data_IF_942253485452
#
_entry.id   IF_942253485452
#
_cell.length_a   1.000
_cell.length_b   1.000
_cell.length_c   1.000
_cell.angle_alpha   90.00
_cell.angle_beta   90.00
_cell.angle_gamma   90.00
#
_symmetry.space_group_name_H-M   'P 1'
#
loop_
_entity.id
_entity.type
_entity.pdbx_description
1 polymer ?
#
# COMPACT_ATOMS: atom_id res chain seq x y z
N UNK A 1 -8.34 26.32 8.98
CA UNK A 1 -6.73 25.83 9.10
C UNK A 1 -6.31 25.46 8.24
N UNK A 2 -5.25 25.91 7.21
CA UNK A 2 -4.42 25.36 6.25
C UNK A 2 -2.87 25.03 6.23
N UNK A 3 -3.14 23.80 6.46
CA UNK A 3 -1.68 23.61 6.30
C UNK A 3 -0.66 23.82 4.60
N UNK A 4 -0.47 25.36 4.74
CA UNK A 4 0.59 25.13 3.99
C UNK A 4 1.80 24.64 3.29
N UNK A 5 1.72 23.63 3.07
CA UNK A 5 3.01 22.62 2.29
C UNK A 5 3.39 23.49 0.98
N UNK A 6 4.16 24.64 0.86
CA UNK A 6 4.59 25.38 0.00
C UNK A 6 6.42 25.44 -0.04
N UNK A 7 6.62 24.54 -0.93
CA UNK A 7 7.82 24.49 -1.16
C UNK A 7 8.91 25.29 -2.10
N UNK A 8 8.30 26.86 -1.74
CA UNK A 8 9.28 27.58 -1.33
C UNK A 8 10.61 27.08 -1.09
N UNK A 9 11.95 27.65 -1.44
CA UNK A 9 12.59 27.63 -0.50
C UNK A 9 12.40 28.66 0.36
N UNK A 10 11.93 27.78 1.88
CA UNK A 10 11.63 28.20 2.99
C UNK A 10 13.38 28.80 3.29
N UNK A 11 13.36 30.06 3.59
CA UNK A 11 13.88 30.21 4.35
C UNK A 11 13.75 29.04 5.97
N UNK A 12 14.55 28.52 6.15
CA UNK A 12 14.77 27.61 7.34
C UNK A 12 13.70 28.04 8.40
N UNK A 13 12.53 28.30 8.23
CA UNK A 13 11.30 28.13 9.70
C UNK A 13 11.32 26.91 10.68
N UNK A 14 12.64 27.15 11.57
CA UNK A 14 12.50 26.47 12.85
C UNK A 14 11.01 26.48 13.43
N UNK A 15 10.56 25.35 12.95
CA UNK A 15 8.96 25.23 13.89
C UNK A 15 9.70 25.37 14.95
N UNK A 16 9.16 25.77 15.97
CA UNK A 16 8.86 25.99 17.65
C UNK A 16 7.55 24.79 18.15
N UNK A 17 7.77 24.72 19.30
CA UNK A 17 6.61 24.16 20.06
C UNK A 17 7.08 24.76 20.90
N UNK A 18 6.16 25.64 21.99
CA UNK A 18 6.32 26.09 23.12
C UNK A 18 7.85 26.53 23.53
N UNK A 19 8.27 27.23 22.31
CA UNK A 19 10.13 27.97 22.62
C UNK A 19 10.94 26.80 22.56
N UNK A 20 10.36 25.56 22.34
CA UNK A 20 11.59 24.11 21.74
C UNK A 20 11.45 24.09 20.14
N UNK A 21 12.56 24.21 19.62
CA UNK A 21 12.51 23.80 18.36
C UNK A 21 12.12 22.47 18.04
N UNK A 22 11.37 22.23 16.61
CA UNK A 22 11.34 20.85 16.58
C UNK A 22 12.50 20.21 15.75
N UNK A 23 13.45 19.28 16.10
CA UNK A 23 13.91 18.63 15.20
C UNK A 23 13.65 18.38 13.84
N UNK A 24 13.91 18.77 12.22
CA UNK A 24 13.71 18.44 11.45
C UNK A 24 14.24 16.67 10.98
N UNK A 25 13.57 15.99 10.28
CA UNK A 25 13.94 14.37 10.22
C UNK A 25 13.23 14.38 8.39
N UNK A 26 14.26 13.79 8.07
CA UNK A 26 13.90 13.34 6.62
C UNK A 26 13.09 11.96 6.56
N UNK A 27 13.30 11.44 7.20
CA UNK A 27 11.95 9.86 7.77
C UNK A 27 11.49 10.41 8.61
N UNK A 28 9.96 10.34 9.12
CA UNK A 28 9.62 10.63 10.09
C UNK A 28 7.71 9.31 9.92
N UNK A 29 7.90 8.67 11.41
CA UNK A 29 6.93 7.86 11.58
C UNK A 29 5.46 8.42 11.99
N UNK A 30 4.14 8.42 10.95
CA UNK A 30 3.24 9.23 11.16
C UNK A 30 1.88 8.05 10.83
N UNK A 31 0.92 8.19 12.56
CA UNK A 31 0.03 6.98 12.34
C UNK A 31 0.34 5.74 12.09
N UNK A 32 1.52 4.85 12.26
CA UNK A 32 2.32 3.82 11.74
C UNK A 32 2.69 3.62 10.70
N UNK A 33 2.54 5.14 9.91
CA UNK A 33 3.33 5.12 8.18
C UNK A 33 3.98 5.90 8.28
N UNK A 34 5.59 5.81 7.30
CA UNK A 34 6.41 6.13 7.20
C UNK A 34 6.67 7.55 6.23
N UNK A 35 6.56 8.57 6.56
CA UNK A 35 6.87 10.04 5.64
C UNK A 35 7.96 10.04 5.36
N UNK A 36 8.16 10.56 3.86
CA UNK A 36 9.71 10.69 3.51
C UNK A 36 9.86 12.12 2.67
N UNK A 37 10.65 13.05 3.36
CA UNK A 37 11.17 14.62 2.74
C UNK A 37 11.06 14.55 1.29
N UNK A 38 11.14 13.55 0.83
CA UNK A 38 10.98 13.57 -0.79
C UNK A 38 9.79 12.85 -1.92
N UNK A 39 8.95 12.89 -0.66
CA UNK A 39 7.24 12.50 -1.14
C UNK A 39 7.47 10.94 -0.99
N UNK A 40 8.61 10.18 -1.24
CA UNK A 40 9.20 8.61 -1.82
C UNK A 40 7.99 7.60 -0.92
N UNK A 41 7.77 7.12 -1.09
CA UNK A 41 7.07 5.43 -0.69
C UNK A 41 8.06 4.21 -0.28
N UNK A 42 9.68 4.50 -0.68
CA UNK A 42 10.29 3.12 -0.40
C UNK A 42 10.45 2.65 1.25
N UNK A 43 10.85 4.12 1.92
CA UNK A 43 10.74 3.60 3.46
C UNK A 43 9.19 3.02 4.07
N UNK A 44 7.94 3.71 3.44
CA UNK A 44 7.01 2.78 4.38
C UNK A 44 6.45 1.56 3.92
N UNK A 45 6.62 1.26 2.46
CA UNK A 45 6.84 -0.25 1.66
C UNK A 45 8.16 -1.20 2.48
N UNK A 46 9.02 -0.96 3.05
CA UNK A 46 10.00 -1.47 3.73
C UNK A 46 9.62 -1.72 5.44
N UNK A 47 8.76 -0.86 5.59
CA UNK A 47 8.03 -0.27 7.10
C UNK A 47 7.18 -1.35 7.08
N UNK A 48 5.92 -1.41 6.08
CA UNK A 48 4.92 -2.49 6.16
C UNK A 48 5.75 -4.02 5.79
N UNK A 49 6.89 -4.09 5.25
CA UNK A 49 7.20 -5.31 4.69
C UNK A 49 7.68 -6.05 6.10
N UNK A 50 8.11 -5.35 6.71
CA UNK A 50 8.87 -5.45 8.71
C UNK A 50 7.93 -5.97 9.07
N UNK A 51 6.88 -5.20 9.17
CA UNK A 51 5.52 -5.56 9.79
C UNK A 51 4.63 -6.54 9.75
N UNK A 52 4.68 -7.15 8.44
CA UNK A 52 3.83 -8.35 7.80
C UNK A 52 5.07 -9.23 8.70
N UNK A 53 6.24 -9.13 8.33
CA UNK A 53 7.19 -10.20 8.90
C UNK A 53 6.77 -10.20 10.08
N UNK A 54 6.71 -9.19 11.01
CA UNK A 54 6.81 -9.46 12.64
C UNK A 54 5.63 -10.37 12.74
N UNK A 55 4.39 -10.19 12.16
CA UNK A 55 2.75 -10.64 12.39
C UNK A 55 3.39 -12.31 11.99
N UNK A 56 3.69 -12.50 10.97
CA UNK A 56 4.02 -13.58 10.07
C UNK A 56 5.06 -14.54 11.28
N UNK A 57 6.04 -14.18 11.71
CA UNK A 57 6.95 -14.81 13.16
C UNK A 57 6.13 -14.78 14.38
N UNK A 58 5.65 -13.86 14.55
CA UNK A 58 4.59 -14.51 16.08
C UNK A 58 3.81 -15.62 15.86
N UNK A 59 3.63 -16.12 14.87
CA UNK A 59 2.43 -17.28 14.53
C UNK A 59 3.38 -18.52 14.05
N UNK A 60 4.71 -17.86 13.33
CA UNK A 60 5.81 -18.99 12.80
C UNK A 60 4.87 -20.21 13.80
N UNK A 61 4.37 -20.65 14.78
CA UNK A 61 4.69 -22.47 15.66
C UNK A 61 3.18 -22.84 15.19
N UNK A 62 2.41 -22.25 14.47
CA UNK A 62 1.20 -22.56 13.70
C UNK A 62 1.38 -22.55 11.89
N UNK A 63 1.79 -21.58 11.71
CA UNK A 63 2.32 -21.79 10.32
C UNK A 63 3.11 -22.19 9.78
N UNK A 64 4.44 -23.03 10.48
CA UNK A 64 5.07 -23.95 10.56
C UNK A 64 5.34 -25.50 10.48
N UNK A 65 3.95 -25.43 11.40
CA UNK A 65 3.80 -26.92 11.96
C UNK A 65 3.09 -27.63 10.24
N UNK A 66 3.52 -28.86 10.12
CA UNK A 66 3.14 -29.25 9.43
C UNK A 66 1.72 -30.24 9.17
N UNK A 67 1.05 -30.79 10.60
CA UNK A 67 -0.22 -30.76 11.18
C UNK A 67 -1.21 -30.12 10.66
N UNK A 68 -0.70 -28.58 10.51
CA UNK A 68 -1.84 -27.19 10.24
C UNK A 68 -2.35 -27.20 8.94
N UNK A 69 -3.42 -27.66 8.40
CA UNK A 69 -4.09 -27.29 7.06
C UNK A 69 -3.48 -26.11 6.07
N UNK A 70 -3.01 -26.80 5.09
CA UNK A 70 -2.39 -25.34 4.16
C UNK A 70 -3.59 -23.99 3.68
N UNK A 71 -5.36 -24.31 3.80
CA UNK A 71 -5.91 -23.63 3.84
C UNK A 71 -6.36 -22.94 4.81
N UNK A 72 -5.88 -23.43 5.99
CA UNK A 72 -5.74 -22.71 7.52
C UNK A 72 -5.13 -21.71 7.51
N UNK A 73 -3.70 -21.83 7.48
CA UNK A 73 -2.09 -20.97 7.07
C UNK A 73 -2.55 -19.97 6.13
N UNK A 74 -3.01 -20.08 4.94
CA UNK A 74 -3.67 -18.83 4.30
C UNK A 74 -4.79 -18.39 4.60
N UNK A 75 -5.63 -18.81 5.62
CA UNK A 75 -6.70 -17.69 6.30
C UNK A 75 -6.17 -17.07 7.28
N UNK A 76 -5.15 -17.53 7.65
CA UNK A 76 -4.29 -17.05 9.02
C UNK A 76 -3.67 -15.80 8.32
N UNK A 77 -2.84 -15.94 6.97
CA UNK A 77 -1.72 -14.84 6.22
C UNK A 77 -2.94 -13.69 6.09
N UNK A 78 -4.02 -14.33 5.47
CA UNK A 78 -5.24 -13.34 5.26
C UNK A 78 -5.44 -12.38 5.72
N UNK A 79 -5.67 -12.48 7.30
CA UNK A 79 -6.87 -12.07 8.60
C UNK A 79 -5.27 -11.58 8.88
N UNK A 80 -4.17 -11.84 9.66
CA UNK A 80 -3.16 -11.02 10.22
C UNK A 80 -1.92 -10.09 9.49
N UNK A 81 -1.64 -11.14 8.33
CA UNK A 81 -0.41 -10.93 7.61
C UNK A 81 -0.48 -9.66 6.62
N UNK A 82 -1.16 -10.26 5.56
CA UNK A 82 -1.72 -9.44 4.55
C UNK A 82 -2.54 -7.39 5.09
N UNK A 83 -3.12 -7.76 5.55
CA UNK A 83 -3.62 -6.14 6.89
C UNK A 83 -2.55 -5.85 6.98
N UNK A 84 -1.26 -6.30 7.59
CA UNK A 84 -0.15 -5.72 8.40
C UNK A 84 0.84 -5.24 6.91
N UNK A 85 0.67 -5.49 6.09
CA UNK A 85 1.93 -5.23 4.62
C UNK A 85 1.03 -4.44 3.80
N UNK A 86 -0.49 -3.82 3.79
CA UNK A 86 -0.84 -3.69 3.17
C UNK A 86 -1.51 -2.05 3.67
N UNK A 87 -1.08 -2.03 5.01
CA UNK A 87 -1.74 -1.20 5.54
C UNK A 87 -1.22 0.59 5.55
N UNK A 88 -2.03 1.05 4.72
CA UNK A 88 -2.24 2.54 4.32
C UNK A 88 -1.72 2.52 2.63
N UNK A 89 -1.56 1.64 2.22
CA UNK A 89 -0.90 1.08 0.62
C UNK A 89 -2.47 1.65 -0.58
N UNK A 90 -3.02 2.17 0.11
CA UNK A 90 -4.50 2.99 -0.56
C UNK A 90 -3.84 4.01 -0.89
N UNK A 91 -3.03 4.75 -0.38
CA UNK A 91 -2.53 6.27 -0.48
C UNK A 91 -1.24 5.88 -1.28
N UNK A 92 -0.43 4.58 -1.47
CA UNK A 92 0.56 4.95 -2.08
C UNK A 92 0.77 5.04 -3.99
N UNK A 93 1.92 5.63 -4.15
CA UNK A 93 1.61 6.08 -5.79
C UNK A 93 2.69 4.28 -5.91
N UNK A 94 2.38 3.86 -6.11
CA UNK A 94 3.24 2.06 -6.42
C UNK A 94 3.48 2.32 -8.28
N UNK A 95 4.90 2.36 -8.04
CA UNK A 95 5.75 1.83 -9.45
C UNK A 95 6.31 0.27 -9.14
N UNK A 96 6.65 -0.29 -10.06
CA UNK A 96 6.39 -1.42 -10.29
C UNK A 96 7.32 -2.48 -9.67
N UNK A 97 8.34 -1.48 -9.12
CA UNK A 97 9.49 -2.20 -7.90
C UNK A 97 9.08 -2.44 -6.28
N UNK A 98 8.26 -1.53 -6.20
CA UNK A 98 7.13 -2.26 -5.56
C UNK A 98 6.58 -2.99 -5.21
N UNK A 99 5.59 -2.72 -6.21
CA UNK A 99 4.59 -4.17 -6.28
C UNK A 99 5.39 -5.67 -6.24
N UNK A 100 6.48 -5.64 -7.04
CA UNK A 100 7.49 -6.72 -6.87
C UNK A 100 7.65 -6.96 -5.39
N UNK A 101 8.24 -6.19 -4.94
CA UNK A 101 9.00 -5.64 -3.44
C UNK A 101 7.89 -6.55 -2.61
N UNK A 102 6.63 -6.54 -2.76
CA UNK A 102 5.67 -6.84 -1.70
C UNK A 102 5.21 -8.56 -2.03
N UNK A 103 5.38 -8.71 -3.92
CA UNK A 103 5.04 -10.01 -4.16
C UNK A 103 6.01 -11.27 -3.47
N UNK A 104 7.39 -10.92 -3.84
CA UNK A 104 8.77 -11.27 -3.49
C UNK A 104 7.85 -12.17 -2.04
N UNK A 105 8.19 -10.29 -0.79
CA UNK A 105 7.63 -11.25 0.40
C UNK A 105 6.80 -11.92 0.27
N UNK A 106 5.38 -11.90 -0.32
CA UNK A 106 4.05 -12.38 -0.03
C UNK A 106 4.67 -14.37 -0.23
N UNK A 107 5.60 -14.28 -1.60
CA UNK A 107 5.64 -15.44 -1.93
C UNK A 107 6.27 -16.20 -1.35
N UNK A 108 7.89 -15.60 -0.31
CA UNK A 108 8.87 -15.89 0.20
C UNK A 108 7.83 -16.69 1.39
N UNK A 109 6.80 -15.74 2.15
CA UNK A 109 6.26 -16.31 3.20
C UNK A 109 5.48 -17.53 3.41
N UNK A 110 4.49 -17.50 1.97
CA UNK A 110 3.60 -18.45 1.53
C UNK A 110 4.48 -19.92 0.94
N UNK A 111 5.37 -19.38 0.55
CA UNK A 111 6.73 -20.94 0.51
C UNK A 111 7.24 -21.69 1.40
N UNK A 112 7.58 -20.94 2.25
CA UNK A 112 7.63 -21.01 4.02
C UNK A 112 7.16 -21.83 4.62
N UNK A 113 5.40 -21.14 4.63
CA UNK A 113 4.25 -22.00 5.51
C UNK A 113 4.31 -22.98 4.72
N UNK A 114 3.95 -23.78 3.45
CA UNK A 114 3.67 -25.03 2.64
C UNK A 114 5.00 -25.58 2.93
N UNK A 115 6.29 -25.18 3.56
CA UNK A 115 7.78 -26.06 3.18
C UNK A 115 8.02 -26.00 1.83
N UNK A 116 7.61 -24.94 1.14
CA UNK A 116 9.00 -25.39 -0.19
C UNK A 116 10.20 -24.17 -0.58
N UNK A 117 10.93 -24.75 -0.65
CA UNK A 117 12.30 -23.70 -1.63
C UNK A 117 11.89 -23.30 -2.64
N UNK A 118 12.50 -22.31 -2.98
CA UNK A 118 12.86 -22.24 -4.71
C UNK A 118 13.90 -23.72 -5.40
N UNK A 119 14.03 -24.38 -4.69
CA UNK A 119 14.33 -25.79 -5.47
C UNK A 119 13.69 -26.70 -6.38
N UNK A 120 12.64 -26.52 -5.66
CA UNK A 120 11.37 -27.39 -5.25
C UNK A 120 10.84 -26.79 -6.97
N UNK A 121 11.15 -25.33 -7.46
CA UNK A 121 10.10 -25.59 -9.05
C UNK A 121 9.20 -25.55 -9.00
N UNK A 122 7.86 -25.56 -7.93
CA UNK A 122 6.82 -25.33 -7.66
C UNK A 122 6.07 -23.88 -8.28
N UNK A 123 5.03 -23.96 -9.26
CA UNK A 123 4.64 -22.26 -9.67
C UNK A 123 4.38 -21.54 -8.89
N UNK A 124 3.90 -20.18 -8.81
CA UNK A 124 3.86 -19.30 -7.42
C UNK A 124 1.74 -19.35 -7.41
N UNK A 125 1.33 -19.67 -8.82
CA UNK A 125 0.07 -19.98 -8.52
C UNK A 125 -0.58 -21.20 -7.91
N UNK A 126 0.27 -21.92 -8.58
CA UNK A 126 0.03 -23.72 -7.66
C UNK A 126 0.08 -23.48 -5.88
N UNK A 127 1.30 -22.58 -5.81
CA UNK A 127 1.57 -22.18 -4.25
C UNK A 127 0.27 -21.88 -3.66
N UNK A 128 -0.31 -20.18 -4.30
CA UNK A 128 -1.65 -19.94 -3.82
C UNK A 128 -2.88 -20.46 -4.16
N UNK A 129 -3.04 -21.28 -4.99
CA UNK A 129 -4.32 -22.43 -4.87
C UNK A 129 -4.40 -22.98 -3.55
N UNK A 130 -2.99 -23.30 -3.44
CA UNK A 130 -3.10 -24.67 -2.42
C UNK A 130 -3.09 -23.91 -0.96
N UNK A 131 -2.72 -22.75 -0.68
CA UNK A 131 -3.08 -21.87 0.32
C UNK A 131 -4.35 -21.05 0.41
N UNK A 132 -5.07 -21.13 -0.67
CA UNK A 132 -6.52 -20.29 -1.15
C UNK A 132 -6.20 -18.56 -0.98
N UNK A 133 -4.84 -17.92 -1.36
CA UNK A 133 -4.58 -16.93 -1.24
C UNK A 133 -4.55 -16.01 -2.44
N UNK A 134 -5.43 -14.83 -3.01
CA UNK A 134 -5.27 -13.76 -4.36
C UNK A 134 -3.76 -12.75 -3.87
N UNK A 135 -3.08 -12.78 -5.46
CA UNK A 135 -1.94 -12.21 -5.29
C UNK A 135 -2.21 -10.59 -4.47
N UNK A 136 -1.06 -10.56 -3.68
CA UNK A 136 -0.97 -9.48 -2.93
C UNK A 136 -0.80 -8.17 -3.85
N UNK A 137 -1.00 -8.03 -4.91
CA UNK A 137 -0.52 -7.09 -6.22
C UNK A 137 -2.14 -6.86 -6.65
N UNK A 138 -2.72 -7.79 -6.50
CA UNK A 138 -4.50 -7.74 -7.09
C UNK A 138 -5.05 -6.87 -5.89
N UNK A 139 -4.84 -7.47 -4.83
CA UNK A 139 -5.30 -7.05 -3.72
C UNK A 139 -4.77 -5.43 -3.00
N UNK A 140 -3.85 -5.13 -3.50
CA UNK A 140 -3.18 -3.37 -3.23
C UNK A 140 -4.08 -3.03 -4.30
N UNK A 141 -4.23 -3.14 -5.71
CA UNK A 141 -5.11 -2.20 -6.16
C UNK A 141 -6.52 -2.15 -5.82
N UNK A 142 -7.24 -3.37 -5.50
CA UNK A 142 -8.41 -3.27 -4.77
C UNK A 142 -8.92 -2.57 -3.42
N UNK A 143 -7.59 -2.52 -2.37
CA UNK A 143 -7.41 -1.39 -1.74
C UNK A 143 -7.79 0.32 -2.11
N UNK A 144 -6.38 0.44 -2.91
CA UNK A 144 -6.79 1.45 -3.94
C UNK A 144 -7.63 2.41 -4.18
N UNK A 145 -8.33 1.41 -5.40
CA UNK A 145 -9.66 1.83 -6.02
C UNK A 145 -11.14 1.58 -4.82
N UNK A 146 -10.64 1.10 -4.21
CA UNK A 146 -12.12 1.22 -2.77
C UNK A 146 -11.65 2.89 -1.68
N UNK A 147 -10.21 2.79 -1.93
CA UNK A 147 -10.41 4.39 -1.04
C UNK A 147 -10.69 5.47 -2.60
N UNK A 148 -10.32 5.12 -3.68
CA UNK A 148 -10.41 6.06 -4.55
C UNK A 148 -12.10 6.31 -4.89
N UNK A 149 -12.89 4.86 -4.92
CA UNK A 149 -14.50 5.12 -4.88
C UNK A 149 -14.91 5.83 -3.50
N UNK A 150 -14.69 5.56 -2.51
CA UNK A 150 -14.90 6.71 -1.18
C UNK A 150 -14.52 8.06 -1.49
N UNK A 151 -13.20 8.49 -2.10
CA UNK A 151 -13.27 9.78 -2.39
C UNK A 151 -14.62 10.41 -3.21
N UNK A 152 -14.50 9.76 -4.38
CA UNK A 152 -15.14 10.25 -5.39
C UNK A 152 -16.97 10.00 -4.82
N UNK A 153 -17.23 9.98 -3.75
CA UNK A 153 -18.30 9.62 -3.41
C UNK A 153 -19.15 10.45 -2.16
N UNK A 154 -17.63 11.54 -1.74
CA UNK A 154 -17.56 12.43 -0.73
C UNK A 154 -17.77 13.80 -1.29
N UNK A 155 -18.76 14.60 -0.80
CA UNK A 155 -18.86 16.10 -1.43
C UNK A 155 -17.25 17.11 -1.66
N UNK A 156 -17.35 17.64 -2.68
CA UNK A 156 -15.96 18.23 -2.71
C UNK A 156 -15.11 19.19 -1.35
N UNK A 157 -15.92 19.49 -0.55
CA UNK A 157 -15.65 20.49 0.82
C UNK A 157 -15.07 19.52 1.91
N UNK A 158 -15.44 17.83 1.25
CA UNK A 158 -14.91 17.06 2.40
C UNK A 158 -13.41 16.66 2.70
N UNK A 159 -12.56 16.91 3.62
CA UNK A 159 -11.07 17.31 3.93
C UNK A 159 -10.43 15.59 3.15
N UNK A 160 -11.18 15.15 2.79
CA UNK A 160 -10.54 13.70 2.28
C UNK A 160 -10.03 14.38 0.86
N UNK A 161 -10.40 15.19 0.10
CA UNK A 161 -9.92 15.94 -1.04
C UNK A 161 -8.68 16.73 -0.87
N UNK A 162 -8.67 17.27 0.08
CA UNK A 162 -7.39 18.13 1.03
C UNK A 162 -6.29 17.87 1.48
N UNK A 163 -6.78 16.10 1.88
CA UNK A 163 -5.87 15.05 2.28
C UNK A 163 -4.67 14.79 0.71
N UNK A 164 -5.26 15.20 -0.71
CA UNK A 164 -4.49 15.07 -1.61
C UNK A 164 -3.00 15.74 -1.36
N UNK A 165 -1.49 15.23 -1.31
CA UNK A 165 -0.70 15.66 -1.01
C UNK A 165 -0.80 16.74 -2.97
N UNK A 166 -1.05 17.92 -2.87
CA UNK A 166 -0.74 18.43 -4.48
C UNK A 166 0.50 19.12 -4.37
N UNK A 167 1.06 18.73 -5.38
CA UNK A 167 1.96 19.60 -5.29
C UNK A 167 2.07 20.95 -5.59
N UNK A 168 2.73 21.82 -4.97
CA UNK A 168 2.52 22.92 -4.63
C UNK A 168 2.81 23.90 -6.09
N UNK A 169 1.84 24.53 -7.22
CA UNK A 169 2.18 25.10 -8.12
C UNK A 169 2.92 25.99 -8.69
N UNK A 170 3.61 26.47 -7.29
CA UNK A 170 4.97 27.34 -8.41
C UNK A 170 6.41 26.38 -8.29
N UNK A 171 6.67 25.07 -7.82
CA UNK A 171 7.77 24.50 -7.77
C UNK A 171 8.27 24.27 -9.63
N UNK A 172 9.24 25.11 -10.21
CA UNK A 172 10.07 24.42 -11.35
C UNK A 172 10.22 23.30 -11.27
N UNK A 173 9.71 22.22 -12.52
CA UNK A 173 9.77 20.98 -13.04
C UNK A 173 11.55 20.77 -13.13
N UNK A 174 11.33 19.90 -12.38
CA UNK A 174 13.60 19.47 -12.65
C UNK A 174 13.32 18.85 -13.46
N UNK A 175 14.58 18.66 -14.37
CA UNK A 175 14.97 17.83 -14.94
C UNK A 175 14.73 16.46 -14.98
N UNK A 176 14.25 15.57 -15.77
CA UNK A 176 13.71 14.40 -15.59
C UNK A 176 12.33 13.99 -15.53
N UNK A 177 12.26 12.44 -15.68
CA UNK A 177 10.27 11.91 -15.22
C UNK A 177 9.84 12.15 -14.05
N UNK A 178 8.88 13.13 -13.52
CA UNK A 178 7.90 13.74 -12.78
C UNK A 178 8.03 12.10 -11.78
N UNK A 179 8.02 12.28 -10.59
CA UNK A 179 7.17 11.11 -9.79
C UNK A 179 5.72 11.17 -10.15
N UNK A 180 6.12 9.72 -9.86
CA UNK A 180 4.15 9.03 -9.92
C UNK A 180 3.21 9.57 -8.69
N UNK A 181 2.49 10.26 -9.54
CA UNK A 181 1.03 10.56 -8.87
C UNK A 181 0.29 9.41 -7.74
N UNK A 182 -0.24 9.70 -7.23
CA UNK A 182 -1.64 8.50 -6.94
C UNK A 182 -2.67 8.74 -7.67
N UNK A 183 -2.98 10.12 -8.07
CA UNK A 183 -3.72 9.77 -9.27
C UNK A 183 -3.73 9.06 -10.81
N UNK A 184 -2.16 9.54 -11.14
CA UNK A 184 -1.47 8.43 -12.36
C UNK A 184 -1.59 7.05 -11.92
N UNK A 185 -1.54 6.71 -10.37
CA UNK A 185 -1.60 5.29 -10.20
C UNK A 185 -3.08 4.73 -10.41
N UNK A 186 -3.56 5.34 -10.05
CA UNK A 186 -5.42 4.88 -9.82
C UNK A 186 -6.03 4.87 -11.75
N UNK A 187 -5.17 6.24 -12.37
CA UNK A 187 -5.91 6.30 -13.72
C UNK A 187 -5.46 4.90 -14.43
N UNK A 188 -4.20 4.50 -13.97
CA UNK A 188 -3.64 3.25 -14.57
C UNK A 188 -4.04 2.00 -14.03
N UNK A 189 -4.53 1.56 -12.88
CA UNK A 189 -5.48 0.71 -12.17
C UNK A 189 -6.83 0.29 -13.17
N UNK A 190 -7.57 1.92 -13.28
CA UNK A 190 -8.93 2.14 -13.88
C UNK A 190 -8.59 1.23 -15.34
N UNK A 191 -7.99 1.91 -16.04
CA UNK A 191 -7.49 1.05 -17.22
C UNK A 191 -7.26 0.00 -17.54
N UNK A 192 -6.06 -0.75 -16.75
CA UNK A 192 -5.41 -1.99 -16.84
C UNK A 192 -7.14 -3.37 -15.71
N UNK A 193 -7.88 -2.64 -15.41
CA UNK A 193 -9.62 -3.73 -14.88
C UNK A 193 -10.53 -3.08 -15.52
N UNK A 194 -10.00 -2.07 -16.97
CA UNK A 194 -11.31 -1.58 -17.59
C UNK A 194 -12.36 -1.08 -16.95
N UNK A 195 -12.50 -0.75 -16.09
CA UNK A 195 -13.33 -0.09 -14.99
C UNK A 195 -13.43 1.64 -14.98
N UNK A 196 -14.94 1.79 -15.47
CA UNK A 196 -14.93 3.58 -15.57
C UNK A 196 -15.11 3.80 -14.25
N UNK A 197 -14.98 5.63 -14.49
CA UNK A 197 -14.76 6.23 -13.02
C UNK A 197 -16.29 6.26 -12.52
N UNK A 198 -16.88 6.78 -13.48
CA UNK A 198 -18.51 7.09 -13.18
C UNK A 198 -18.97 6.00 -12.56
N UNK A 199 -18.64 4.60 -12.60
CA UNK A 199 -19.44 3.48 -11.93
C UNK A 199 -18.99 3.58 -10.09
N UNK A 200 -17.74 4.62 -9.83
CA UNK A 200 -17.91 4.79 -8.17
C UNK A 200 -18.80 5.35 -7.99
N UNK A 201 -19.92 5.94 -8.49
CA UNK A 201 -20.96 6.37 -8.07
C UNK A 201 -22.23 5.39 -7.40
N UNK A 202 -22.32 3.92 -7.84
CA UNK A 202 -22.98 3.02 -7.46
C UNK A 202 -22.07 2.35 -6.54
N UNK A 203 -22.49 2.20 -5.14
CA UNK A 203 -21.49 1.62 -4.49
C UNK A 203 -22.24 -0.18 -4.42
N UNK A 204 -22.74 -0.61 -4.82
CA UNK A 204 -23.02 -1.67 -5.30
C UNK A 204 -22.39 -2.27 -6.54
N UNK A 205 -22.63 -1.88 -7.45
CA UNK A 205 -21.76 -2.20 -8.64
C UNK A 205 -20.09 -1.56 -8.42
N UNK A 206 -19.59 -0.68 -8.08
CA UNK A 206 -18.04 -0.28 -7.71
C UNK A 206 -17.97 -1.46 -6.77
N UNK A 207 -18.42 -2.04 -5.79
CA UNK A 207 -18.12 -3.02 -5.25
C UNK A 207 -17.65 -4.61 -5.59
N UNK A 208 -18.19 -5.01 -6.45
CA UNK A 208 -18.20 -6.26 -7.24
C UNK A 208 -17.25 -5.86 -8.32
N UNK A 209 -17.23 -4.66 -8.57
CA UNK A 209 -16.17 -4.62 -9.93
C UNK A 209 -14.99 -4.43 -9.57
N UNK A 210 -14.59 -4.03 -8.19
CA UNK A 210 -13.24 -3.84 -7.65
C UNK A 210 -12.37 -5.22 -7.01
N UNK A 211 -14.01 -6.25 -6.92
CA UNK A 211 -14.05 -7.03 -6.05
C UNK A 211 -12.86 -8.31 -6.45
N UNK A 212 -11.38 -8.72 -5.66
CA UNK A 212 -10.35 -9.94 -6.03
C UNK A 212 -11.02 -10.96 -5.28
N UNK A 213 -11.37 -12.20 -5.76
CA UNK A 213 -11.89 -13.37 -4.85
C UNK A 213 -10.38 -14.05 -4.25
N UNK A 214 -11.38 -14.81 -3.38
CA UNK A 214 -9.73 -15.61 -3.07
C UNK A 214 -10.24 -16.93 -3.47
N UNK A 215 -8.78 -17.82 -3.99
CA UNK A 215 -8.87 -19.15 -4.58
C UNK A 215 -9.06 -20.47 -3.65
#
# INVERSE_FOLDING_TARGET
>A
MMCGFSTTRCEEEEVSLNGQVVPRKDTFRYLGSMLQEDGGIDEDVNHRIKAGWMKWRQASGILCDKRVPQKLKGKFYRTAVRPAMLYGAECWPTKRRHVQQLGVTEMRMLRWMCGHTRKDRVRNDDIRDRVGVAPIEEKLVQHRLRWFGHIQRRPPEAPVHSGRLKRAENVKRGRGRPNLTWEESVKRDLKDWSITKELAMDRGAWKLAIHVPEP
#
